data_IF_168150196934
#
_entry.id   IF_168150196934
#
_cell.length_a   1.000
_cell.length_b   1.000
_cell.length_c   1.000
_cell.angle_alpha   90.00
_cell.angle_beta   90.00
_cell.angle_gamma   90.00
#
_symmetry.space_group_name_H-M   'P 1'
#
loop_
_entity.id
_entity.type
_entity.pdbx_description
1 polymer ?
#
# COMPACT_ATOMS: atom_id res chain seq x y z
N UNK A 1 16.74 -8.37 -0.66
CA UNK A 1 15.45 -8.57 -0.73
C UNK A 1 14.91 -9.69 -0.18
N UNK A 2 15.83 -10.98 -0.13
CA UNK A 2 15.19 -12.05 0.87
C UNK A 2 15.30 -11.63 2.19
N UNK A 3 16.05 -10.50 2.48
CA UNK A 3 16.20 -9.99 3.87
C UNK A 3 14.63 -9.76 4.89
N UNK A 4 13.69 -9.36 4.29
CA UNK A 4 12.51 -8.65 4.02
C UNK A 4 11.45 -9.58 4.14
N UNK A 5 11.61 -10.87 3.37
CA UNK A 5 10.65 -11.89 3.46
C UNK A 5 10.60 -12.36 4.94
N UNK A 6 8.78 -12.02 5.51
CA UNK A 6 8.83 -12.32 6.44
C UNK A 6 9.14 -11.43 7.86
N UNK A 7 9.47 -10.55 7.64
CA UNK A 7 9.46 -8.76 7.92
C UNK A 7 8.28 -8.52 8.42
N UNK A 8 7.74 -7.60 9.54
CA UNK A 8 6.97 -7.09 9.66
C UNK A 8 6.96 -5.88 8.86
N UNK A 9 5.85 -5.38 8.15
CA UNK A 9 5.57 -3.77 7.55
C UNK A 9 6.19 -2.80 8.67
N UNK A 10 7.17 -2.08 7.81
CA UNK A 10 7.50 -0.90 8.48
C UNK A 10 6.01 0.18 8.73
N UNK A 11 5.06 -0.14 8.08
CA UNK A 11 4.11 0.90 8.48
C UNK A 11 2.27 0.33 7.81
N UNK A 12 1.70 0.22 8.85
CA UNK A 12 0.41 -0.78 8.50
C UNK A 12 -0.91 0.16 8.70
N UNK A 13 -1.47 0.86 7.11
CA UNK A 13 -3.06 1.85 7.84
C UNK A 13 -3.97 1.49 6.80
N UNK A 14 -5.13 1.51 7.74
CA UNK A 14 -6.48 1.37 7.34
C UNK A 14 -6.53 1.84 5.91
N UNK A 15 -7.08 0.87 4.91
CA UNK A 15 -7.84 1.85 3.48
C UNK A 15 -8.92 2.24 3.92
N UNK A 16 -9.76 3.25 3.48
CA UNK A 16 -10.89 3.66 3.72
C UNK A 16 -11.59 3.05 2.86
N UNK A 17 -11.74 2.22 1.78
CA UNK A 17 -12.78 1.51 1.12
C UNK A 17 -13.74 0.49 2.18
N UNK A 18 -14.76 1.43 2.08
CA UNK A 18 -16.00 1.06 3.02
C UNK A 18 -16.64 -0.40 2.39
N UNK A 19 -15.70 -1.53 2.39
CA UNK A 19 -16.63 -3.10 2.52
C UNK A 19 -18.06 -3.39 3.46
N UNK A 20 -18.98 -3.59 2.60
CA UNK A 20 -19.90 -4.40 3.23
C UNK A 20 -19.76 -5.16 4.51
N UNK A 21 -20.32 -5.22 5.78
CA UNK A 21 -19.88 -5.94 6.64
C UNK A 21 -20.57 -7.26 6.41
N UNK A 22 -20.37 -7.90 6.87
CA UNK A 22 -18.93 -8.45 7.76
C UNK A 22 -17.31 -8.39 6.31
N UNK A 23 -16.93 -7.80 6.79
CA UNK A 23 -15.81 -8.16 6.08
C UNK A 23 -14.27 -7.85 6.49
N UNK A 24 -13.35 -8.00 6.26
CA UNK A 24 -11.80 -8.21 6.77
C UNK A 24 -11.72 -6.48 6.35
N UNK A 25 -11.07 -5.76 7.41
CA UNK A 25 -10.20 -4.48 7.11
C UNK A 25 -9.45 -4.55 6.23
N UNK A 26 -9.52 -3.33 5.58
CA UNK A 26 -8.50 -3.84 4.10
C UNK A 26 -7.39 -2.59 4.48
N UNK A 27 -6.07 -2.75 4.51
CA UNK A 27 -4.80 -2.64 4.70
C UNK A 27 -3.99 -2.04 3.60
N UNK A 28 -3.24 -1.19 3.48
CA UNK A 28 -2.18 -0.75 3.04
C UNK A 28 -1.00 -0.87 4.00
N UNK A 29 0.10 -1.96 3.55
CA UNK A 29 1.15 -2.49 3.92
C UNK A 29 2.48 -1.74 3.59
N UNK A 30 3.10 -1.57 3.99
CA UNK A 30 4.36 -0.52 3.58
C UNK A 30 5.81 -1.62 4.23
N UNK A 31 6.85 -1.88 3.30
CA UNK A 31 8.39 -2.30 3.85
C UNK A 31 9.01 -0.78 2.63
N UNK A 32 10.27 -0.81 3.40
CA UNK A 32 11.27 -0.18 2.25
C UNK A 32 12.33 -1.02 2.77
N UNK A 33 13.18 -1.09 1.21
CA UNK A 33 14.41 -1.99 1.54
C UNK A 33 15.28 0.02 1.02
N UNK A 34 16.67 -0.79 1.12
CA UNK A 34 17.71 0.65 0.82
C UNK A 34 17.28 1.40 -0.34
N UNK A 35 16.92 0.48 -1.09
CA UNK A 35 16.68 1.37 -2.72
C UNK A 35 15.16 1.18 -3.27
N UNK A 36 14.24 -0.24 -2.95
CA UNK A 36 12.92 -0.09 -3.38
C UNK A 36 11.66 0.36 -1.98
N UNK A 37 10.45 0.71 -2.77
CA UNK A 37 9.69 0.68 -1.59
C UNK A 37 9.05 -0.86 -2.04
N UNK A 38 8.00 -1.65 -1.05
CA UNK A 38 7.12 -2.59 -1.16
C UNK A 38 5.80 -2.06 -0.98
N UNK A 39 4.86 -2.34 -1.47
CA UNK A 39 3.14 -1.59 -1.00
C UNK A 39 2.14 -2.63 -1.56
N UNK A 40 1.80 -3.35 -0.36
CA UNK A 40 0.60 -3.98 -0.57
C UNK A 40 -0.99 -3.64 -0.24
N UNK A 41 -1.26 -3.13 -1.23
CA UNK A 41 -2.80 -2.43 -0.46
C UNK A 41 -3.65 -2.79 -1.68
N UNK A 42 -4.89 -2.64 -1.13
CA UNK A 42 -6.41 -2.58 -1.78
C UNK A 42 -6.36 -1.52 -3.52
N UNK A 43 -6.57 -2.41 -4.84
CA UNK A 43 -6.16 -1.55 -5.94
C UNK A 43 -8.01 -1.45 -6.50
N UNK A 44 -8.34 -0.70 -7.04
CA UNK A 44 -9.50 -0.33 -7.76
C UNK A 44 -9.60 -1.03 -8.66
N UNK A 45 -10.45 -1.91 -8.75
CA UNK A 45 -10.98 -2.66 -9.93
C UNK A 45 -12.33 -2.18 -10.29
N UNK A 46 -12.94 -1.35 -11.34
CA UNK A 46 -13.56 -1.05 -11.71
C UNK A 46 -13.96 -1.93 -12.70
N UNK A 47 -13.92 -3.01 -12.53
CA UNK A 47 -14.04 -3.99 -13.85
C UNK A 47 -15.94 -4.19 -13.80
N UNK A 48 -16.15 -5.05 -14.12
CA UNK A 48 -17.80 -5.98 -14.60
C UNK A 48 -18.41 -6.34 -13.00
N UNK A 49 -17.11 -6.91 -11.87
CA UNK A 49 -17.32 -7.22 -10.79
C UNK A 49 -16.88 -6.83 -9.87
N UNK A 50 -17.20 -5.24 -9.62
CA UNK A 50 -17.26 -3.77 -8.55
C UNK A 50 -17.00 -4.60 -7.28
N UNK A 51 -17.78 -5.51 -6.81
CA UNK A 51 -18.08 -6.61 -5.15
C UNK A 51 -16.86 -7.40 -4.72
N UNK A 52 -15.84 -7.38 -6.16
CA UNK A 52 -14.27 -7.71 -5.48
C UNK A 52 -13.33 -7.28 -5.34
N UNK A 53 -12.75 -6.84 -3.70
CA UNK A 53 -11.56 -6.06 -3.49
C UNK A 53 -10.16 -6.84 -4.59
N UNK A 54 -9.90 -6.29 -4.85
CA UNK A 54 -8.28 -6.52 -5.79
C UNK A 54 -7.24 -6.01 -4.65
N UNK A 55 -6.03 -6.94 -4.40
CA UNK A 55 -4.97 -6.64 -3.72
C UNK A 55 -3.31 -6.33 -4.68
N UNK A 56 -3.16 -5.29 -4.65
CA UNK A 56 -1.75 -5.42 -5.29
C UNK A 56 -0.74 -5.11 -4.60
N UNK A 57 0.11 -5.77 -5.12
CA UNK A 57 1.85 -5.96 -4.46
C UNK A 57 2.74 -5.20 -5.50
N UNK A 58 3.17 -3.84 -5.42
CA UNK A 58 3.47 -3.27 -6.01
C UNK A 58 5.09 -3.15 -5.16
N UNK A 59 6.39 -3.15 -6.23
CA UNK A 59 7.68 -2.99 -5.96
C UNK A 59 8.23 -1.99 -6.99
N UNK A 60 8.49 -0.70 -6.32
CA UNK A 60 9.39 0.25 -7.27
C UNK A 60 9.96 1.33 -6.21
N UNK A 61 11.05 1.43 -6.85
CA UNK A 61 12.51 2.15 -6.87
C UNK A 61 11.73 3.59 -5.88
N UNK A 62 12.40 3.79 -4.32
CA UNK A 62 12.58 4.80 -4.07
C UNK A 62 12.66 6.49 -4.74
N UNK A 63 13.41 5.91 -5.35
CA UNK A 63 13.56 7.31 -6.49
C UNK A 63 11.97 8.06 -7.08
N UNK A 64 11.02 7.28 -7.11
CA UNK A 64 9.44 7.53 -7.19
C UNK A 64 9.20 8.67 -5.88
N UNK A 65 9.28 8.07 -5.25
CA UNK A 65 8.92 9.18 -3.42
C UNK A 65 10.11 8.63 -2.18
N UNK A 66 11.14 9.43 -2.07
CA UNK A 66 12.56 9.29 -1.23
C UNK A 66 11.58 8.56 0.20
N UNK A 67 11.07 9.88 0.76
CA UNK A 67 10.97 9.89 2.22
C UNK A 67 9.31 9.62 2.55
N UNK A 68 8.96 8.63 4.00
CA UNK A 68 8.46 8.22 4.14
C UNK A 68 7.55 9.41 5.02
N UNK A 69 6.67 9.86 4.72
CA UNK A 69 6.16 10.97 5.22
C UNK A 69 5.74 11.20 6.94
N UNK A 70 5.80 11.41 8.01
CA UNK A 70 5.81 11.82 9.42
C UNK A 70 4.21 10.61 9.88
N UNK A 71 4.39 10.09 11.05
CA UNK A 71 3.37 9.60 11.29
C UNK A 71 2.26 10.48 12.13
N UNK A 72 1.09 10.32 11.30
CA UNK A 72 -0.06 11.20 11.31
C UNK A 72 -0.17 12.30 10.07
N UNK A 73 0.32 11.99 9.30
CA UNK A 73 0.31 12.47 7.83
C UNK A 73 -0.19 11.88 6.99
N UNK A 74 -1.39 11.77 7.23
CA UNK A 74 -2.86 10.56 6.31
C UNK A 74 -2.41 11.07 4.63
N UNK A 75 -2.57 12.26 4.66
CA UNK A 75 -2.33 13.13 2.95
C UNK A 75 -0.95 12.71 2.76
N UNK A 76 0.16 13.01 2.97
CA UNK A 76 1.25 12.53 2.87
C UNK A 76 1.84 11.19 2.24
N UNK A 77 0.69 10.41 3.47
CA UNK A 77 0.99 9.37 2.92
C UNK A 77 0.61 8.37 1.88
N UNK A 78 -0.95 8.87 1.70
CA UNK A 78 -1.62 8.82 0.19
C UNK A 78 -1.10 8.92 -0.72
N UNK A 79 -0.40 10.51 -0.98
CA UNK A 79 0.28 10.42 -1.76
C UNK A 79 1.74 9.57 -2.21
N UNK A 80 2.39 8.90 -1.23
CA UNK A 80 3.67 8.76 -0.90
C UNK A 80 3.17 7.06 -2.05
N UNK A 81 2.25 6.39 -0.81
CA UNK A 81 1.53 5.64 -1.92
C UNK A 81 1.40 5.47 -3.33
N UNK A 82 0.27 6.97 -3.63
CA UNK A 82 -0.12 6.32 -5.59
C UNK A 82 1.09 6.69 -5.91
N UNK A 83 2.06 7.57 -5.45
CA UNK A 83 3.42 7.52 -6.59
C UNK A 83 4.18 6.43 -6.38
N UNK A 84 4.01 5.34 -5.88
CA UNK A 84 4.86 3.69 -5.85
C UNK A 84 3.68 2.91 -6.15
N UNK A 85 2.33 2.82 -6.14
CA UNK A 85 1.61 1.88 -6.52
C UNK A 85 1.31 2.02 -8.13
N UNK A 86 0.98 2.99 -8.62
CA UNK A 86 0.91 3.55 -10.11
C UNK A 86 1.95 4.08 -11.02
N UNK A 87 2.29 2.96 -11.87
CA UNK A 87 2.86 2.24 -13.16
C UNK A 87 2.72 1.13 -13.65
#
# INVERSE_FOLDING_TARGET
MTEHLGTAPERTILSAATVVEPAPALTHRIWRTPTHALVLGPASDNGPYGYLTHLQLSYTPLTCASELPPAGDEDGLAKWISAHVDW
#
